data_IF_945499327833
#
_entry.id   IF_945499327833
#
_cell.length_a   1.000
_cell.length_b   1.000
_cell.length_c   1.000
_cell.angle_alpha   90.00
_cell.angle_beta   90.00
_cell.angle_gamma   90.00
#
_symmetry.space_group_name_H-M   'P 1'
#
loop_
_entity.id
_entity.type
_entity.pdbx_description
1 polymer ?
#
# COMPACT_ATOMS: atom_id res chain seq x y z
N UNK A 1 -19.95 -32.28 2.04
CA UNK A 1 -19.57 -32.03 3.85
C UNK A 1 -18.97 -30.72 3.59
N UNK A 2 -17.64 -30.56 3.09
CA UNK A 2 -16.65 -29.40 3.51
C UNK A 2 -17.39 -28.12 2.46
N UNK A 3 -16.99 -27.01 3.12
CA UNK A 3 -17.57 -25.91 2.39
C UNK A 3 -16.47 -25.36 1.26
N UNK A 4 -16.90 -24.31 0.51
CA UNK A 4 -16.12 -24.25 -0.56
C UNK A 4 -16.11 -22.90 -0.71
N UNK A 5 -14.88 -22.32 -1.11
CA UNK A 5 -15.17 -20.70 -1.34
C UNK A 5 -15.84 -20.69 -3.17
N UNK A 6 -15.90 -19.20 -3.20
CA UNK A 6 -16.65 -18.67 -4.36
C UNK A 6 -15.31 -17.71 -4.87
N UNK A 7 -15.75 -16.72 -5.92
CA UNK A 7 -14.63 -16.22 -6.14
C UNK A 7 -14.07 -14.70 -5.26
N UNK A 8 -13.24 -14.57 -5.23
CA UNK A 8 -12.86 -13.55 -4.36
C UNK A 8 -12.87 -12.04 -4.42
N UNK A 9 -13.12 -10.97 -3.85
CA UNK A 9 -12.93 -9.72 -4.26
C UNK A 9 -11.78 -9.04 -3.78
N UNK A 10 -11.05 -8.53 -4.50
CA UNK A 10 -9.54 -8.20 -4.18
C UNK A 10 -8.98 -6.72 -4.27
N UNK A 11 -8.61 -6.10 -3.31
CA UNK A 11 -8.74 -4.22 -3.31
C UNK A 11 -7.16 -4.38 -3.49
N UNK A 12 -6.17 -3.58 -2.91
CA UNK A 12 -4.53 -3.46 -2.75
C UNK A 12 -4.27 -4.00 -1.39
N UNK A 13 -5.07 -3.47 -0.78
CA UNK A 13 -5.41 -3.49 0.99
C UNK A 13 -6.58 -4.24 1.66
N UNK A 14 -7.15 -4.86 0.69
CA UNK A 14 -8.32 -5.47 1.44
C UNK A 14 -9.00 -7.18 0.68
N UNK A 15 -9.28 -8.20 0.88
CA UNK A 15 -9.94 -9.18 0.35
C UNK A 15 -10.94 -9.50 1.33
N UNK A 16 -12.21 -9.92 -0.13
CA UNK A 16 -13.70 -10.80 0.69
C UNK A 16 -13.52 -11.35 -0.02
N UNK A 17 -13.59 -12.34 1.14
CA UNK A 17 -13.95 -13.83 0.88
C UNK A 17 -15.38 -14.44 0.98
N UNK A 18 -15.73 -15.15 0.11
CA UNK A 18 -16.91 -15.77 0.29
C UNK A 18 -17.33 -16.92 -0.07
N UNK A 19 -18.14 -18.26 0.61
CA UNK A 19 -17.98 -19.32 0.60
C UNK A 19 -19.48 -20.02 0.63
N UNK A 20 -19.49 -21.27 0.18
CA UNK A 20 -20.98 -22.23 0.27
C UNK A 20 -21.03 -23.45 1.00
N UNK A 21 -22.08 -23.07 1.68
CA UNK A 21 -22.37 -24.79 2.89
C UNK A 21 -22.54 -26.07 2.23
N UNK A 22 -21.81 -26.48 1.51
CA UNK A 22 -22.11 -28.16 0.99
C UNK A 22 -22.03 -29.19 2.03
N UNK A 23 -23.22 -28.40 2.69
CA UNK A 23 -23.58 -29.85 3.81
C UNK A 23 -24.04 -29.38 5.14
N UNK A 24 -24.95 -30.15 5.95
CA UNK A 24 -25.47 -30.05 6.82
C UNK A 24 -24.80 -29.26 8.19
N UNK A 25 -25.81 -28.92 9.17
CA UNK A 25 -24.97 -29.23 10.60
C UNK A 25 -24.18 -27.72 10.58
N UNK A 26 -23.89 -26.76 9.88
CA UNK A 26 -23.35 -25.83 10.26
C UNK A 26 -24.01 -25.02 11.82
N UNK A 27 -23.13 -24.99 12.21
CA UNK A 27 -23.10 -23.76 14.08
C UNK A 27 -22.49 -22.47 13.81
N UNK A 28 -21.32 -22.85 12.85
CA UNK A 28 -20.42 -21.18 12.60
C UNK A 28 -19.41 -21.50 11.24
N UNK A 29 -18.70 -20.45 11.50
CA UNK A 29 -17.71 -20.66 10.99
C UNK A 29 -16.32 -19.67 11.09
N UNK A 30 -15.04 -20.10 10.97
CA UNK A 30 -13.95 -19.89 11.45
C UNK A 30 -12.94 -19.53 10.06
N UNK A 31 -12.85 -18.21 9.91
CA UNK A 31 -11.60 -18.40 8.99
C UNK A 31 -9.89 -17.82 9.57
N UNK A 32 -9.23 -18.66 8.84
CA UNK A 32 -7.75 -19.01 9.17
C UNK A 32 -6.38 -17.97 8.36
N UNK A 33 -5.95 -17.41 8.42
CA UNK A 33 -4.94 -15.97 7.88
C UNK A 33 -3.96 -16.99 8.24
N UNK A 34 -3.07 -17.00 7.15
CA UNK A 34 -1.72 -17.71 7.27
C UNK A 34 -0.61 -16.85 7.62
N UNK A 35 0.32 -16.77 8.53
CA UNK A 35 1.38 -15.77 9.06
C UNK A 35 2.79 -15.88 8.93
N UNK A 36 3.59 -15.66 9.43
CA UNK A 36 4.90 -16.16 9.88
C UNK A 36 4.74 -16.93 11.34
N UNK A 37 4.06 -16.72 12.00
CA UNK A 37 3.99 -17.51 13.00
C UNK A 37 2.94 -18.88 12.91
N UNK A 38 2.45 -19.19 11.54
CA UNK A 38 1.17 -19.96 10.96
C UNK A 38 -0.06 -19.71 10.97
N UNK A 39 -0.67 -20.36 11.07
CA UNK A 39 -2.76 -20.19 10.80
C UNK A 39 -3.28 -19.50 12.13
N UNK A 40 -3.67 -18.10 12.18
CA UNK A 40 -4.59 -17.59 13.04
C UNK A 40 -5.86 -17.22 12.51
N UNK A 41 -6.75 -17.49 13.33
CA UNK A 41 -8.24 -17.14 13.62
C UNK A 41 -7.95 -15.60 13.28
N UNK A 42 -9.06 -14.71 12.12
CA UNK A 42 -9.27 -13.68 11.81
C UNK A 42 -10.52 -13.47 11.89
N UNK A 43 -11.09 -11.50 12.94
CA UNK A 43 -12.55 -12.03 13.47
C UNK A 43 -12.38 -12.67 14.84
N UNK A 44 -13.93 -12.77 15.22
CA UNK A 44 -14.52 -13.74 15.96
C UNK A 44 -15.32 -14.83 15.31
N UNK A 45 -15.55 -15.33 15.61
CA UNK A 45 -15.89 -16.74 15.05
C UNK A 45 -17.33 -15.86 14.25
N UNK A 46 -17.66 -17.08 13.49
CA UNK A 46 -19.27 -16.09 12.86
C UNK A 46 -20.46 -17.40 13.14
N UNK A 47 -21.31 -16.71 13.10
CA UNK A 47 -22.72 -17.48 13.05
C UNK A 47 -22.68 -18.96 11.44
N UNK A 48 -24.00 -19.44 11.98
CA UNK A 48 -23.92 -20.61 10.76
C UNK A 48 -24.80 -19.76 9.29
N UNK A 49 -24.97 -18.10 9.36
CA UNK A 49 -25.43 -17.72 8.34
C UNK A 49 -24.98 -16.81 7.88
N UNK A 50 -24.01 -16.67 8.44
CA UNK A 50 -22.47 -15.52 7.88
C UNK A 50 -22.13 -16.48 6.83
N UNK A 51 -21.97 -15.63 5.51
CA UNK A 51 -20.96 -16.18 4.14
C UNK A 51 -19.76 -15.63 3.39
N UNK A 52 -19.74 -14.33 4.30
CA UNK A 52 -18.85 -13.93 3.79
C UNK A 52 -17.99 -13.50 5.01
N UNK A 53 -16.47 -12.93 4.80
CA UNK A 53 -15.50 -12.01 5.68
C UNK A 53 -14.65 -11.20 4.52
N UNK A 54 -14.75 -9.72 5.13
CA UNK A 54 -13.56 -8.72 4.84
C UNK A 54 -12.29 -9.01 5.74
N UNK A 55 -10.95 -9.37 5.03
CA UNK A 55 -10.07 -9.01 5.73
C UNK A 55 -9.69 -7.73 5.30
N UNK A 56 -8.95 -6.89 5.91
CA UNK A 56 -8.33 -5.32 5.87
C UNK A 56 -7.28 -5.25 6.54
N UNK A 57 -6.38 -4.26 5.89
CA UNK A 57 -5.28 -3.82 6.31
C UNK A 57 -3.86 -4.89 5.82
N UNK A 58 -4.31 -6.03 4.54
CA UNK A 58 -3.13 -6.16 3.57
C UNK A 58 -2.54 -5.30 3.35
N UNK A 59 -0.79 -5.80 3.20
CA UNK A 59 -0.22 -4.68 2.17
C UNK A 59 -0.09 -5.54 0.91
N UNK A 60 -0.03 -4.24 0.40
CA UNK A 60 -0.21 -4.78 -1.11
C UNK A 60 1.22 -5.57 -1.83
N UNK A 61 0.91 -6.21 -2.43
CA UNK A 61 2.03 -7.29 -3.49
C UNK A 61 2.30 -8.50 -2.17
N UNK A 62 2.15 -8.33 -1.00
CA UNK A 62 2.25 -9.18 0.18
C UNK A 62 1.67 -10.70 0.08
N UNK A 63 2.07 -11.55 0.09
CA UNK A 63 1.14 -13.28 0.16
C UNK A 63 0.60 -13.65 1.29
N UNK A 64 -0.89 -13.92 0.40
CA UNK A 64 -1.75 -14.57 2.22
C UNK A 64 -2.59 -15.47 1.64
N UNK A 65 -2.89 -16.26 2.58
CA UNK A 65 -3.61 -17.89 1.94
C UNK A 65 -4.87 -18.03 3.15
N UNK A 66 -5.69 -18.34 2.96
CA UNK A 66 -7.29 -18.65 4.00
C UNK A 66 -7.44 -19.63 3.68
N UNK A 67 -8.08 -20.22 4.91
CA UNK A 67 -8.85 -21.46 5.10
C UNK A 67 -9.87 -21.38 5.89
N UNK A 68 -11.05 -21.87 5.57
CA UNK A 68 -12.49 -21.31 6.09
C UNK A 68 -12.67 -23.30 7.03
N UNK A 69 -13.00 -23.01 8.01
CA UNK A 69 -13.70 -23.88 9.21
C UNK A 69 -15.10 -23.61 9.26
N UNK A 70 -15.34 -24.69 8.51
CA UNK A 70 -17.33 -25.14 9.52
C UNK A 70 -16.98 -25.52 10.55
N UNK A 71 -17.54 -25.01 11.72
CA UNK A 71 -18.16 -25.30 13.22
C UNK A 71 -19.37 -26.07 13.04
N UNK A 72 -19.59 -27.38 13.26
CA UNK A 72 -20.63 -28.22 14.12
C UNK A 72 -20.87 -28.84 15.28
N UNK A 73 -22.09 -28.82 15.68
CA UNK A 73 -22.20 -29.97 17.06
C UNK A 73 -21.14 -31.09 17.21
N UNK A 74 -20.91 -31.59 15.71
CA UNK A 74 -20.13 -32.97 15.92
C UNK A 74 -18.46 -32.74 16.28
N UNK A 75 -17.82 -31.31 15.95
CA UNK A 75 -16.44 -30.68 15.63
C UNK A 75 -16.16 -29.89 14.53
N UNK A 76 -15.12 -29.83 14.02
CA UNK A 76 -14.94 -28.85 13.37
C UNK A 76 -14.64 -29.61 11.66
N UNK A 77 -15.04 -28.68 10.82
CA UNK A 77 -14.88 -29.06 9.44
C UNK A 77 -14.20 -28.71 8.32
N UNK A 78 -12.65 -28.57 7.93
CA UNK A 78 -12.09 -27.88 7.01
C UNK A 78 -12.49 -27.86 5.62
N UNK A 79 -12.93 -27.02 5.41
CA UNK A 79 -12.57 -26.58 3.48
C UNK A 79 -11.50 -27.57 3.18
N UNK A 80 -11.77 -28.15 1.81
CA UNK A 80 -10.69 -29.13 0.90
C UNK A 80 -9.55 -28.17 0.85
N UNK A 81 -9.22 -27.13 0.72
CA UNK A 81 -8.29 -26.22 -0.05
C UNK A 81 -8.53 -25.00 0.88
N UNK A 82 -6.68 -24.48 1.32
CA UNK A 82 -7.00 -23.09 1.28
C UNK A 82 -7.54 -21.79 -0.01
N UNK A 83 -7.02 -21.06 -0.44
CA UNK A 83 -7.21 -20.03 -1.09
C UNK A 83 -5.95 -19.12 -0.82
N UNK A 84 -5.45 -19.09 -2.30
CA UNK A 84 -4.29 -17.76 -1.76
C UNK A 84 -4.76 -16.28 -2.16
N UNK A 85 -4.24 -15.09 -1.76
CA UNK A 85 -4.43 -13.99 -2.56
C UNK A 85 -3.19 -13.28 -2.27
N UNK A 86 -2.93 -12.36 -3.20
CA UNK A 86 -1.60 -11.64 -3.65
C UNK A 86 -2.21 -10.46 -4.10
N UNK A 87 -2.38 -9.32 -2.81
CA UNK A 87 -3.62 -8.05 -3.44
C UNK A 87 -2.39 -7.35 -4.40
N UNK A 88 -3.09 -6.49 -5.35
CA UNK A 88 -2.62 -5.72 -6.21
C UNK A 88 -1.44 -5.02 -5.59
N UNK A 89 -0.26 -4.60 -5.96
CA UNK A 89 0.72 -3.49 -5.36
C UNK A 89 0.01 -2.45 -5.67
N UNK A 90 0.94 -0.85 -5.31
CA UNK A 90 0.48 -0.37 -5.45
C UNK A 90 2.02 0.99 -5.34
N UNK A 91 1.86 1.96 -6.03
CA UNK A 91 2.56 3.36 -6.15
C UNK A 91 2.89 3.44 -5.00
N UNK A 92 3.63 4.27 -4.69
CA UNK A 92 3.71 5.07 -3.33
C UNK A 92 2.76 6.03 -3.14
N UNK A 93 2.56 6.53 -1.74
CA UNK A 93 1.75 7.66 -1.52
C UNK A 93 2.47 8.79 -1.83
N UNK A 94 2.00 9.67 -2.31
CA UNK A 94 2.68 11.12 -2.64
C UNK A 94 3.30 11.62 -1.25
N UNK A 95 4.42 12.07 -2.14
CA UNK A 95 5.01 13.05 -0.79
C UNK A 95 4.37 14.29 -0.51
N UNK A 96 4.61 14.72 0.72
CA UNK A 96 4.00 16.42 0.67
C UNK A 96 5.12 16.99 1.45
N UNK A 97 5.34 18.45 0.10
CA UNK A 97 6.07 19.86 0.74
C UNK A 97 5.89 20.21 1.65
N UNK A 98 6.96 20.00 2.42
CA UNK A 98 7.03 20.67 3.89
C UNK A 98 7.72 22.11 3.91
N UNK A 99 8.82 22.49 3.27
CA UNK A 99 9.30 23.65 3.29
C UNK A 99 10.36 23.76 2.05
N UNK A 100 10.66 25.00 1.31
CA UNK A 100 11.40 25.49 0.94
C UNK A 100 12.42 26.63 0.95
N UNK A 101 13.60 26.60 1.35
CA UNK A 101 14.30 27.98 1.72
C UNK A 101 15.39 28.03 0.26
N UNK A 102 15.27 29.75 0.15
CA UNK A 102 16.65 29.77 -0.76
C UNK A 102 18.17 30.11 0.08
N UNK A 103 18.72 30.07 -0.98
CA UNK A 103 20.27 30.81 -0.05
C UNK A 103 21.25 30.75 -1.42
N UNK A 104 22.53 31.44 -1.47
CA UNK A 104 23.05 31.88 -2.10
C UNK A 104 23.36 30.96 -3.47
N UNK A 105 22.68 31.23 -4.81
CA UNK A 105 22.88 30.07 -5.82
C UNK A 105 22.27 28.59 -5.20
N UNK A 106 21.78 28.73 -4.42
CA UNK A 106 20.86 27.10 -3.91
C UNK A 106 19.65 27.29 -3.60
N UNK A 107 18.71 26.17 -3.55
CA UNK A 107 17.57 25.93 -3.00
C UNK A 107 17.37 24.53 -1.97
N UNK A 108 17.03 24.72 -0.58
CA UNK A 108 16.74 23.59 -0.15
C UNK A 108 15.21 23.10 0.27
N UNK A 109 14.86 21.87 0.03
CA UNK A 109 13.59 21.18 0.02
C UNK A 109 13.87 20.21 0.63
N UNK A 110 12.72 20.39 1.82
CA UNK A 110 12.22 19.09 2.41
C UNK A 110 10.42 18.99 2.13
N UNK A 111 10.36 17.96 2.83
CA UNK A 111 9.05 17.23 2.47
C UNK A 111 9.08 16.31 3.76
N UNK A 112 7.26 15.70 3.98
CA UNK A 112 7.12 14.71 4.43
C UNK A 112 6.86 13.55 3.54
N UNK A 113 7.93 12.39 3.73
CA UNK A 113 7.69 10.78 3.66
C UNK A 113 6.42 10.51 4.04
N UNK A 114 5.09 10.17 3.11
CA UNK A 114 3.94 9.42 2.87
C UNK A 114 3.90 8.23 2.95
N UNK A 115 4.75 7.62 1.98
CA UNK A 115 5.02 6.20 1.96
C UNK A 115 5.94 5.02 2.77
N UNK A 116 5.74 4.09 2.87
CA UNK A 116 6.62 2.97 3.19
C UNK A 116 7.27 1.88 2.70
N UNK A 117 6.41 2.43 0.87
CA UNK A 117 6.39 1.36 -0.26
C UNK A 117 7.36 1.41 -1.45
N UNK A 118 8.24 2.89 -1.10
CA UNK A 118 9.01 3.32 -2.55
C UNK A 118 10.28 2.88 -2.25
N UNK A 119 10.68 2.62 -3.68
CA UNK A 119 12.40 2.26 -3.71
C UNK A 119 12.97 3.51 -3.83
N UNK A 120 12.81 5.01 -3.94
CA UNK A 120 12.93 6.31 -3.87
C UNK A 120 12.27 7.64 -3.94
N UNK A 121 13.34 8.43 -4.29
CA UNK A 121 12.79 9.73 -4.34
C UNK A 121 12.99 10.55 -5.13
N UNK A 122 12.93 11.13 -6.45
CA UNK A 122 13.09 12.31 -6.86
C UNK A 122 12.58 13.86 -7.03
N UNK A 123 13.38 15.14 -7.29
CA UNK A 123 13.18 15.88 -7.31
C UNK A 123 13.33 16.64 -8.72
N UNK A 124 11.86 17.46 -9.29
CA UNK A 124 11.88 17.40 -10.45
C UNK A 124 11.94 19.09 -10.23
N UNK A 125 12.70 20.11 -11.17
CA UNK A 125 12.23 21.42 -11.04
C UNK A 125 11.53 22.00 -12.47
N UNK A 126 11.11 22.68 -12.39
CA UNK A 126 10.65 23.47 -13.83
C UNK A 126 11.75 24.90 -14.32
N UNK A 127 12.03 24.07 -15.54
CA UNK A 127 13.29 25.09 -16.37
C UNK A 127 12.70 24.68 -18.41
N UNK A 128 12.53 25.96 -18.38
CA UNK A 128 12.00 26.24 -19.99
C UNK A 128 10.45 25.60 -20.52
N UNK A 129 9.65 25.61 -19.40
CA UNK A 129 8.74 24.73 -19.90
C UNK A 129 8.11 23.33 -19.38
N UNK A 130 9.49 22.72 -18.91
CA UNK A 130 9.23 21.55 -18.75
C UNK A 130 9.70 21.25 -17.40
N UNK A 131 9.39 19.96 -16.53
CA UNK A 131 9.95 19.25 -15.82
C UNK A 131 11.46 18.70 -15.87
N UNK A 132 12.38 18.85 -14.83
CA UNK A 132 13.73 18.29 -15.20
C UNK A 132 14.53 17.39 -14.22
N UNK A 133 15.08 16.36 -13.88
CA UNK A 133 15.34 16.00 -12.59
C UNK A 133 16.54 16.37 -12.58
N UNK A 134 16.29 16.91 -10.89
CA UNK A 134 17.69 17.94 -10.22
C UNK A 134 18.15 16.95 -9.52
N UNK A 135 18.00 16.30 -8.69
CA UNK A 135 18.39 15.34 -7.60
C UNK A 135 18.73 13.71 -8.25
N UNK A 136 18.56 13.13 -9.26
CA UNK A 136 18.42 11.80 -9.63
C UNK A 136 17.47 10.65 -8.48
N UNK A 137 18.27 9.20 -8.71
CA UNK A 137 17.13 8.70 -7.68
C UNK A 137 18.01 9.34 -6.10
N UNK A 138 17.36 9.18 -5.35
CA UNK A 138 16.92 9.47 -3.57
C UNK A 138 16.95 8.49 -2.96
N UNK A 139 17.60 7.53 -1.80
CA UNK A 139 17.37 6.57 -1.36
C UNK A 139 15.95 7.01 -0.49
N UNK A 140 15.21 5.71 -0.16
CA UNK A 140 14.18 5.53 0.29
C UNK A 140 14.57 6.13 1.89
N UNK A 141 12.89 6.20 2.50
CA UNK A 141 12.90 7.73 3.86
C UNK A 141 14.29 9.07 3.64
N UNK A 142 14.56 9.19 2.20
CA UNK A 142 14.91 11.01 2.37
C UNK A 142 13.46 12.15 1.91
N UNK A 143 13.84 13.17 2.73
CA UNK A 143 13.06 13.92 3.17
C UNK A 143 13.58 15.36 2.90
N UNK A 144 14.99 15.60 2.26
CA UNK A 144 15.48 16.66 1.96
C UNK A 144 16.50 16.64 0.98
N UNK A 145 16.92 17.56 0.20
CA UNK A 145 17.37 18.02 -0.92
C UNK A 145 17.61 19.24 -1.13
N UNK A 146 19.35 19.65 -1.67
CA UNK A 146 19.48 20.90 -2.12
C UNK A 146 19.95 20.92 -3.23
N UNK A 147 19.09 21.63 -4.37
CA UNK A 147 19.09 21.96 -5.30
C UNK A 147 20.64 23.04 -5.53
N UNK A 148 21.55 22.84 -6.03
CA UNK A 148 22.97 23.86 -6.40
C UNK A 148 23.46 24.49 -8.06
N UNK A 149 23.99 25.78 -7.54
CA UNK A 149 24.11 26.21 -9.12
C UNK A 149 23.31 27.12 -9.63
N UNK A 150 22.68 27.49 -8.90
CA UNK A 150 21.09 28.51 -9.29
C UNK A 150 21.46 29.76 -9.65
N UNK A 151 21.32 30.33 -10.36
CA UNK A 151 20.85 32.02 -10.68
C UNK A 151 19.77 32.61 -9.70
N UNK A 152 19.77 33.67 -9.14
CA UNK A 152 19.31 34.33 -8.54
C UNK A 152 17.59 34.50 -9.19
N UNK A 153 16.63 33.84 -8.69
CA UNK A 153 15.31 33.63 -9.25
C UNK A 153 14.46 32.99 -8.28
N UNK A 154 13.13 32.63 -9.02
CA UNK A 154 11.63 31.96 -8.76
C UNK A 154 12.14 30.40 -8.96
N UNK A 155 12.30 29.32 -8.15
CA UNK A 155 12.14 28.14 -8.46
C UNK A 155 10.89 27.53 -8.56
N UNK A 156 10.52 26.19 -9.60
CA UNK A 156 9.16 25.49 -8.79
C UNK A 156 9.53 24.15 -8.81
N UNK A 157 9.07 23.10 -8.30
CA UNK A 157 9.67 21.99 -7.44
C UNK A 157 8.41 20.70 -7.73
N UNK A 158 8.56 19.75 -8.15
CA UNK A 158 7.91 18.53 -7.80
C UNK A 158 8.83 17.63 -6.83
N UNK A 159 7.95 17.07 -6.02
CA UNK A 159 8.81 15.87 -4.90
C UNK A 159 8.31 14.30 -5.79
N UNK A 160 8.66 13.23 -6.36
CA UNK A 160 8.43 12.14 -6.49
C UNK A 160 8.56 11.07 -5.53
N UNK A 161 7.63 10.48 -5.49
CA UNK A 161 8.15 8.79 -4.69
C UNK A 161 8.08 7.92 -5.72
N UNK A 162 8.84 6.99 -6.14
CA UNK A 162 8.53 5.80 -6.92
C UNK A 162 8.56 4.77 -6.72
N UNK A 163 8.53 3.48 -7.08
CA UNK A 163 8.51 2.02 -6.97
C UNK A 163 8.42 1.17 -8.26
N UNK A 164 8.60 -0.48 -8.35
CA UNK A 164 8.06 -0.27 -9.36
C UNK A 164 7.03 -0.76 -9.99
N UNK A 165 6.11 -0.26 -9.02
CA UNK A 165 4.59 -0.49 -9.15
C UNK A 165 3.97 1.15 -9.99
N UNK A 166 4.64 1.84 -9.73
CA UNK A 166 4.56 3.47 -10.42
C UNK A 166 5.25 4.46 -9.64
N UNK A 167 5.26 5.62 -10.02
CA UNK A 167 5.44 7.27 -9.81
C UNK A 167 4.22 8.04 -8.63
N UNK A 168 4.26 8.64 -7.70
CA UNK A 168 3.49 9.33 -7.48
C UNK A 168 4.08 10.78 -7.14
N UNK A 169 3.24 11.70 -7.25
CA UNK A 169 3.26 13.09 -7.65
C UNK A 169 3.02 13.82 -6.74
N UNK A 170 3.75 14.47 -5.51
CA UNK A 170 3.47 15.30 -4.69
C UNK A 170 2.90 17.08 -5.20
N UNK A 171 2.28 17.38 -4.72
CA UNK A 171 1.59 18.86 -5.00
C UNK A 171 3.14 19.31 -5.05
N UNK A 172 2.47 20.21 -6.26
CA UNK A 172 4.27 21.48 -7.21
C UNK A 172 4.04 22.34 -5.81
N UNK A 173 4.92 22.75 -5.49
CA UNK A 173 5.51 24.05 -4.45
C UNK A 173 6.13 25.46 -5.75
N UNK A 174 5.21 26.33 -5.79
CA UNK A 174 5.43 27.43 -6.49
C UNK A 174 6.40 27.88 -5.59
N UNK A 175 7.83 28.63 -5.90
CA UNK A 175 8.32 29.81 -5.32
C UNK A 175 9.92 28.82 -4.35
N UNK A 176 10.91 29.15 -4.40
CA UNK A 176 12.04 28.97 -3.19
C UNK A 176 12.47 30.03 -4.27
N UNK A 177 12.86 31.96 -3.25
CA UNK A 177 13.08 32.39 -3.79
C UNK A 177 14.70 32.56 -3.54
N UNK A 178 15.61 32.46 -4.87
CA UNK A 178 17.18 32.33 -4.86
C UNK A 178 17.82 33.85 -5.01
N UNK A 179 18.88 34.23 -3.96
CA UNK A 179 19.62 35.42 -4.47
C UNK A 179 20.70 35.17 -4.65
#
# INVERSE_FOLDING_TARGET
NQPSYGDPTVTSTAVTLTWSNNGTGATGWRMLKNTPQGWVEIGSPMAADVFSIEDTGLTPGAYYAYWLIKDTAAGAVYAATYITIIPPAQAPAKPAFASAWGGSGQATLTWQDNSSNEDGFRVLRYVGGSWVDVSGALAPGTTTFTDTGLAPGQYAYWITAYNASGTSYGPALISASVY
#
